data_IF_996222277196
#
_entry.id   IF_996222277196
#
_cell.length_a   1.000
_cell.length_b   1.000
_cell.length_c   1.000
_cell.angle_alpha   90.00
_cell.angle_beta   90.00
_cell.angle_gamma   90.00
#
_symmetry.space_group_name_H-M   'P 1'
#
loop_
_entity.id
_entity.type
_entity.pdbx_description
1 polymer ?
#
# COMPACT_ATOMS: atom_id res chain seq x y z
N UNK A 1 -0.66 -8.08 -15.50
CA UNK A 1 -1.65 -7.91 -13.63
C UNK A 1 -2.97 -8.31 -14.56
N UNK A 2 -3.13 -9.47 -13.96
CA UNK A 2 -4.37 -10.27 -13.90
C UNK A 2 -5.77 -9.29 -13.48
N UNK A 3 -6.89 -9.42 -14.46
CA UNK A 3 -7.74 -9.08 -13.73
C UNK A 3 -8.84 -10.20 -12.47
N UNK A 4 -10.04 -9.25 -12.06
CA UNK A 4 -10.37 -10.00 -10.62
C UNK A 4 -11.15 -11.29 -11.28
N UNK A 5 -11.78 -11.24 -12.62
CA UNK A 5 -12.45 -12.89 -13.20
C UNK A 5 -11.35 -13.77 -13.40
N UNK A 6 -10.37 -13.00 -14.20
CA UNK A 6 -8.84 -13.73 -14.58
C UNK A 6 -8.09 -14.99 -12.88
N UNK A 7 -8.20 -13.98 -12.01
CA UNK A 7 -7.73 -14.48 -10.86
C UNK A 7 -8.94 -15.29 -10.57
N UNK A 8 -10.31 -15.30 -10.52
CA UNK A 8 -10.86 -16.28 -9.96
C UNK A 8 -10.97 -17.68 -10.83
N UNK A 9 -11.44 -17.48 -12.14
CA UNK A 9 -10.90 -18.83 -12.93
C UNK A 9 -9.40 -19.20 -12.72
N UNK A 10 -8.27 -18.63 -12.45
CA UNK A 10 -6.83 -19.10 -12.46
C UNK A 10 -7.54 -20.19 -10.70
N UNK A 11 -8.02 -19.70 -9.87
CA UNK A 11 -8.48 -20.05 -8.51
C UNK A 11 -9.31 -21.43 -8.24
N UNK A 12 -10.22 -21.32 -9.27
CA UNK A 12 -11.24 -22.53 -10.13
C UNK A 12 -10.22 -23.44 -10.55
N UNK A 13 -9.49 -23.06 -11.30
CA UNK A 13 -8.88 -24.14 -12.25
C UNK A 13 -7.75 -24.56 -11.15
N UNK A 14 -7.18 -24.47 -10.32
CA UNK A 14 -6.03 -24.63 -9.28
C UNK A 14 -6.77 -26.17 -8.37
N UNK A 15 -8.33 -25.73 -7.63
CA UNK A 15 -9.16 -26.27 -6.96
C UNK A 15 -9.53 -27.73 -7.56
N UNK A 16 -9.83 -27.39 -9.10
CA UNK A 16 -10.16 -28.87 -9.67
C UNK A 16 -9.19 -29.42 -9.94
N UNK A 17 -7.58 -28.89 -10.41
CA UNK A 17 -6.38 -30.04 -10.78
C UNK A 17 -6.02 -30.30 -9.38
N UNK A 18 -6.91 -30.33 -8.24
CA UNK A 18 -6.27 -30.91 -6.39
C UNK A 18 -5.10 -30.47 -5.97
N UNK A 19 -5.31 -29.08 -6.43
CA UNK A 19 -3.94 -27.94 -5.87
C UNK A 19 -2.61 -28.43 -6.59
N UNK A 20 -2.47 -29.63 -7.67
CA UNK A 20 -1.15 -29.22 -8.70
C UNK A 20 -1.30 -28.45 -9.38
N UNK A 21 0.15 -27.50 -8.90
CA UNK A 21 0.69 -26.31 -9.83
C UNK A 21 0.73 -26.51 -11.33
N UNK A 22 1.18 -27.36 -11.29
CA UNK A 22 1.83 -27.87 -13.26
C UNK A 22 0.81 -28.00 -13.66
N UNK A 23 -0.28 -29.19 -12.96
CA UNK A 23 -1.91 -29.06 -13.78
C UNK A 23 -2.46 -27.89 -14.20
N UNK A 24 -2.53 -26.94 -13.33
CA UNK A 24 -3.21 -26.05 -13.04
C UNK A 24 -2.72 -24.82 -14.41
N UNK A 25 -0.72 -24.72 -13.87
CA UNK A 25 -0.66 -24.15 -15.45
C UNK A 25 -0.81 -24.79 -16.85
N UNK A 26 -0.67 -25.94 -17.00
CA UNK A 26 -1.07 -26.90 -18.34
C UNK A 26 -2.32 -26.48 -18.84
N UNK A 27 -3.33 -26.81 -17.84
CA UNK A 27 -4.88 -26.03 -18.13
C UNK A 27 -5.25 -24.72 -18.68
N UNK A 28 -4.69 -24.19 -18.02
CA UNK A 28 -4.34 -22.56 -17.73
C UNK A 28 -3.90 -22.14 -19.45
N UNK A 29 -2.58 -22.90 -20.00
CA UNK A 29 -2.05 -22.31 -20.87
C UNK A 29 -3.02 -22.82 -22.46
N UNK A 30 -3.84 -23.79 -21.83
CA UNK A 30 -4.63 -24.43 -23.33
C UNK A 30 -6.23 -23.29 -22.73
N UNK A 31 -6.38 -22.55 -22.25
CA UNK A 31 -7.73 -22.04 -21.78
C UNK A 31 -7.84 -20.59 -22.25
N UNK A 32 -6.50 -20.34 -21.61
CA UNK A 32 -6.13 -18.27 -21.37
C UNK A 32 -5.53 -17.88 -22.79
N UNK A 33 -4.41 -19.30 -23.12
CA UNK A 33 -3.38 -18.93 -24.01
C UNK A 33 -2.24 -19.18 -23.78
N UNK A 34 -0.70 -19.23 -24.77
CA UNK A 34 0.11 -19.36 -24.10
C UNK A 34 0.46 -17.77 -23.01
N UNK A 35 0.49 -16.43 -24.22
CA UNK A 35 0.95 -15.74 -23.90
C UNK A 35 0.15 -15.42 -22.49
N UNK A 36 -1.00 -15.35 -22.40
CA UNK A 36 -2.11 -14.74 -20.87
C UNK A 36 -1.77 -15.66 -19.36
N UNK A 37 -1.43 -16.63 -20.10
CA UNK A 37 -1.41 -17.58 -18.80
C UNK A 37 -0.30 -17.74 -17.76
N UNK A 38 -0.42 -17.60 -16.13
CA UNK A 38 -0.18 -17.01 -15.21
C UNK A 38 1.12 -18.81 -15.48
N UNK A 39 2.37 -17.91 -14.50
CA UNK A 39 3.45 -18.56 -14.45
C UNK A 39 3.02 -19.44 -12.66
N UNK A 40 3.96 -20.34 -12.53
CA UNK A 40 3.70 -21.05 -11.46
C UNK A 40 3.61 -20.27 -10.48
N UNK A 41 4.79 -19.35 -10.19
CA UNK A 41 4.98 -18.13 -9.41
C UNK A 41 3.65 -17.10 -9.05
N UNK A 42 3.18 -17.08 -10.06
CA UNK A 42 1.76 -16.01 -9.94
C UNK A 42 0.72 -16.98 -9.11
N UNK A 43 0.44 -18.27 -9.84
CA UNK A 43 -0.78 -19.06 -8.89
C UNK A 43 0.01 -19.26 -7.64
N UNK A 44 0.96 -19.63 -7.05
CA UNK A 44 1.54 -19.90 -5.72
C UNK A 44 1.59 -18.59 -4.88
N UNK A 45 1.45 -17.51 -5.35
CA UNK A 45 1.77 -16.14 -4.86
C UNK A 45 -0.15 -15.40 -4.48
N UNK A 46 -0.74 -16.02 -5.70
CA UNK A 46 -2.36 -15.81 -5.43
C UNK A 46 -2.86 -16.72 -4.58
N UNK A 47 -3.14 -17.77 -4.68
CA UNK A 47 -3.32 -19.15 -3.47
C UNK A 47 -2.73 -18.44 -2.11
N UNK A 48 -1.58 -18.14 -2.04
CA UNK A 48 -0.91 -18.00 -0.72
C UNK A 48 -1.80 -16.47 -0.61
N UNK A 49 -1.65 -15.82 -1.23
CA UNK A 49 -2.77 -14.39 -1.01
C UNK A 49 -3.98 -14.63 -0.24
N UNK A 50 -4.49 -15.22 -0.64
CA UNK A 50 -6.49 -16.13 -0.97
C UNK A 50 -6.14 -16.25 0.63
N UNK A 51 -5.49 -17.46 0.82
CA UNK A 51 -5.26 -18.58 2.20
C UNK A 51 -5.10 -17.55 3.75
N UNK A 52 -3.89 -16.22 3.02
CA UNK A 52 -3.44 -15.68 4.40
C UNK A 52 -4.58 -14.47 4.65
N UNK A 53 -5.40 -13.88 3.95
CA UNK A 53 -5.89 -12.60 3.50
C UNK A 53 -7.93 -12.81 3.57
N UNK A 54 -7.63 -13.76 2.73
CA UNK A 54 -9.04 -14.12 2.61
C UNK A 54 -9.54 -13.46 0.80
N UNK A 55 -8.49 -12.51 0.17
CA UNK A 55 -8.88 -11.65 -0.81
C UNK A 55 -8.20 -11.82 -2.34
N UNK A 56 -9.05 -11.48 -3.36
CA UNK A 56 -8.60 -11.77 -4.64
C UNK A 56 -7.93 -10.71 -5.17
N UNK A 57 -8.13 -9.65 -4.74
CA UNK A 57 -7.86 -7.85 -4.99
C UNK A 57 -6.68 -8.04 -4.44
N UNK A 58 -5.87 -7.16 -5.22
CA UNK A 58 -4.64 -6.69 -4.39
C UNK A 58 -4.96 -5.93 -3.26
N UNK A 59 -4.24 -5.24 -2.31
CA UNK A 59 -4.46 -4.59 -1.32
C UNK A 59 -4.41 -3.43 -1.93
N UNK A 60 -4.40 -2.30 -2.11
CA UNK A 60 -4.83 -0.72 -2.54
C UNK A 60 -3.57 -0.73 -1.61
N UNK A 61 -2.45 -0.08 -2.42
CA UNK A 61 -1.18 0.48 -1.63
C UNK A 61 -1.60 0.98 -0.33
N UNK A 62 -2.28 1.20 0.95
CA UNK A 62 -2.38 1.82 1.48
C UNK A 62 -2.06 3.50 1.70
N UNK A 63 -2.56 4.56 2.17
CA UNK A 63 -2.31 5.82 2.00
C UNK A 63 -0.78 6.16 2.53
N UNK A 64 0.09 6.44 1.60
CA UNK A 64 1.33 6.61 1.94
C UNK A 64 1.73 7.31 3.08
N UNK A 65 2.64 6.44 4.30
CA UNK A 65 2.63 7.09 5.53
C UNK A 65 3.03 8.39 5.56
N UNK A 66 2.38 9.19 6.28
CA UNK A 66 2.80 10.85 5.94
C UNK A 66 3.63 10.86 7.26
N UNK A 67 4.84 10.59 7.06
CA UNK A 67 5.92 11.43 7.74
C UNK A 67 6.24 12.79 9.30
N UNK A 68 5.07 13.45 8.84
CA UNK A 68 5.19 14.64 9.37
C UNK A 68 4.02 15.08 10.52
N UNK A 69 3.01 14.12 10.28
CA UNK A 69 1.99 14.42 10.88
C UNK A 69 1.93 13.09 12.18
N UNK A 70 3.29 12.63 12.84
CA UNK A 70 3.20 11.87 13.43
C UNK A 70 3.08 12.78 15.20
N UNK A 71 2.24 12.25 15.84
CA UNK A 71 2.01 12.61 17.20
C UNK A 71 3.13 13.11 17.72
N UNK A 72 4.25 13.09 17.87
CA UNK A 72 5.53 13.46 18.23
C UNK A 72 5.79 14.85 17.54
N UNK A 73 5.63 14.90 16.52
CA UNK A 73 5.97 16.18 15.65
C UNK A 73 4.75 17.36 15.29
N UNK A 74 3.22 16.98 16.12
CA UNK A 74 2.37 17.70 15.85
C UNK A 74 2.67 18.21 17.48
N UNK A 75 3.12 17.64 18.47
CA UNK A 75 3.38 18.14 19.90
C UNK A 75 4.44 18.89 19.70
N UNK A 76 5.15 18.86 19.15
CA UNK A 76 6.60 19.69 19.13
C UNK A 76 6.31 21.11 18.32
N UNK A 77 5.77 21.02 17.65
CA UNK A 77 5.06 22.07 16.70
C UNK A 77 4.13 22.92 17.27
N UNK A 78 3.32 22.33 18.22
CA UNK A 78 1.91 22.77 19.12
C UNK A 78 3.13 23.77 20.42
N UNK A 79 3.79 23.29 20.76
CA UNK A 79 4.84 23.29 21.95
C UNK A 79 4.93 24.22 21.36
N UNK A 80 5.86 24.41 20.13
CA UNK A 80 7.21 26.15 19.94
C UNK A 80 6.15 27.34 19.47
N UNK A 81 4.69 26.78 19.01
CA UNK A 81 3.88 27.79 18.98
C UNK A 81 3.28 28.66 20.19
N UNK A 82 2.99 27.83 21.38
CA UNK A 82 2.80 27.95 22.91
C UNK A 82 3.81 29.08 23.30
N UNK A 83 5.29 28.62 23.13
CA UNK A 83 6.20 29.43 23.97
C UNK A 83 6.59 30.46 22.54
N UNK A 84 6.46 30.12 21.49
CA UNK A 84 6.64 31.61 20.50
C UNK A 84 6.17 31.92 19.42
N UNK A 85 4.75 32.70 19.69
CA UNK A 85 3.90 32.77 18.45
C UNK A 85 4.16 33.48 17.38
N UNK A 86 5.16 34.15 17.38
CA UNK A 86 5.40 35.39 16.23
C UNK A 86 6.38 34.70 15.62
N UNK A 87 6.78 33.38 15.72
CA UNK A 87 7.87 32.37 14.98
C UNK A 87 7.52 32.17 13.47
N UNK A 88 8.11 32.52 12.47
CA UNK A 88 7.23 32.31 11.10
C UNK A 88 7.13 30.86 11.31
N UNK A 89 6.71 29.82 10.37
CA UNK A 89 6.58 28.82 9.53
C UNK A 89 7.88 28.24 9.35
N UNK A 90 8.66 29.10 8.53
CA UNK A 90 9.88 28.89 7.80
C UNK A 90 11.16 28.39 9.28
N UNK A 91 10.94 28.96 9.86
CA UNK A 91 12.09 29.11 11.34
C UNK A 91 11.93 27.70 12.17
N UNK A 92 10.68 27.84 12.65
CA UNK A 92 9.88 26.64 13.15
C UNK A 92 10.17 25.66 12.13
N UNK A 93 10.16 24.89 11.28
CA UNK A 93 10.24 23.66 10.33
C UNK A 93 11.87 23.53 10.55
N UNK A 94 13.03 24.63 10.72
CA UNK A 94 14.12 24.72 10.75
C UNK A 94 15.06 24.07 12.09
N UNK A 95 13.70 24.61 13.02
CA UNK A 95 14.21 24.23 14.27
C UNK A 95 13.69 22.99 14.48
N UNK A 96 12.49 22.46 13.83
CA UNK A 96 11.98 21.10 14.56
C UNK A 96 12.52 19.88 13.43
N UNK A 97 13.99 20.55 12.78
CA UNK A 97 14.78 19.32 11.31
C UNK A 97 13.47 19.08 10.85
N UNK A 98 12.18 19.59 10.50
CA UNK A 98 10.75 18.65 9.21
C UNK A 98 11.00 19.72 7.72
N UNK A 99 11.16 19.01 7.05
CA UNK A 99 11.97 19.12 5.89
C UNK A 99 11.21 20.22 5.21
N UNK A 100 11.16 20.80 4.11
CA UNK A 100 10.74 22.15 3.61
C UNK A 100 10.03 21.88 2.78
N UNK A 101 9.62 20.11 1.76
CA UNK A 101 8.41 20.43 1.21
C UNK A 101 7.43 19.49 1.89
N UNK A 102 7.49 19.40 3.77
CA UNK A 102 6.30 19.44 4.19
C UNK A 102 5.69 20.50 5.09
N UNK A 103 5.98 21.58 4.73
CA UNK A 103 5.79 22.48 5.13
C UNK A 103 4.65 23.05 5.34
N UNK A 104 3.36 22.71 4.41
CA UNK A 104 2.25 22.80 4.05
C UNK A 104 1.64 22.40 5.50
N UNK A 105 2.02 21.15 5.35
CA UNK A 105 1.33 20.01 5.99
C UNK A 105 1.38 21.08 7.91
N UNK A 106 2.67 21.51 8.12
CA UNK A 106 3.07 21.92 9.32
C UNK A 106 2.02 23.58 9.33
N UNK A 107 1.85 24.00 8.16
CA UNK A 107 0.81 25.11 8.58
C UNK A 107 -0.74 25.09 8.97
N UNK A 108 -0.75 23.66 8.52
CA UNK A 108 -1.99 23.30 9.40
C UNK A 108 -1.89 22.97 10.70
N UNK A 109 -1.22 22.18 10.77
CA UNK A 109 -0.78 22.03 12.33
C UNK A 109 -0.76 23.57 13.19
N UNK A 110 0.00 24.57 13.16
CA UNK A 110 0.45 25.65 13.40
C UNK A 110 -1.10 26.80 13.64
N UNK A 111 -1.96 26.37 12.85
CA UNK A 111 -3.27 26.89 12.51
C UNK A 111 -4.57 26.23 13.34
N UNK A 112 -3.85 25.45 13.84
CA UNK A 112 -5.37 24.79 14.40
C UNK A 112 -4.50 24.13 15.64
N UNK A 113 -3.26 24.65 16.67
CA UNK A 113 -2.68 25.10 17.54
C UNK A 113 -2.79 26.16 18.51
#
# INVERSE_FOLDING_TARGET
>A
MFSLEERFEILKTYFQSQCCVAETVRILKRNMGRDRAPTEGAIRKLVRKVREKGMLVDDRSGPRARTVRTPENIEAVAQSVRQNPTTSTRRRSQQLSISRTSRSHMNEIVFHS
#
